data_IF_162922555793
#
_entry.id   IF_162922555793
#
_cell.length_a   1.000
_cell.length_b   1.000
_cell.length_c   1.000
_cell.angle_alpha   90.00
_cell.angle_beta   90.00
_cell.angle_gamma   90.00
#
_symmetry.space_group_name_H-M   'P 1'
#
loop_
_entity.id
_entity.type
_entity.pdbx_description
1 polymer ?
#
# COMPACT_ATOMS: atom_id res chain seq x y z
N UNK A 1 -47.16 -14.63 5.30
CA UNK A 1 -47.58 -13.66 4.18
C UNK A 1 -47.51 -12.47 4.20
N UNK A 2 -46.59 -12.17 3.23
CA UNK A 2 -46.52 -10.66 1.99
C UNK A 2 -45.88 -11.17 0.69
N UNK A 3 -46.78 -11.55 0.57
CA UNK A 3 -46.40 -12.04 -1.36
C UNK A 3 -46.94 -10.98 -2.44
N UNK A 4 -47.57 -10.05 -1.71
CA UNK A 4 -48.21 -8.79 -2.19
C UNK A 4 -47.92 -7.74 -2.82
N UNK A 5 -46.54 -7.37 -2.17
CA UNK A 5 -45.80 -5.94 -2.30
C UNK A 5 -44.42 -6.24 -3.01
N UNK A 6 -44.84 -7.35 -3.93
CA UNK A 6 -43.73 -7.22 -4.82
C UNK A 6 -43.31 -6.40 -5.87
N UNK A 7 -44.64 -5.70 -6.38
CA UNK A 7 -44.24 -5.02 -7.46
C UNK A 7 -45.14 -3.63 -7.25
N UNK A 8 -44.69 -2.76 -6.06
CA UNK A 8 -45.37 -1.55 -6.24
C UNK A 8 -44.33 -0.60 -5.96
N UNK A 9 -44.38 0.30 -7.66
CA UNK A 9 -43.58 1.68 -7.54
C UNK A 9 -42.66 1.99 -6.30
N UNK A 10 -42.65 2.13 -5.05
CA UNK A 10 -42.10 2.18 -3.96
C UNK A 10 -41.22 1.28 -3.37
N UNK A 11 -41.42 0.08 -3.48
CA UNK A 11 -40.75 -1.31 -3.34
C UNK A 11 -39.50 -1.00 -4.51
N UNK A 12 -39.82 -0.94 -5.71
CA UNK A 12 -38.83 -0.85 -6.77
C UNK A 12 -37.50 0.61 -6.08
N UNK A 13 -38.59 1.54 -5.97
CA UNK A 13 -37.75 2.71 -5.48
C UNK A 13 -36.74 2.05 -4.04
N UNK A 14 -37.20 1.92 -3.42
CA UNK A 14 -36.44 1.46 -2.16
C UNK A 14 -34.99 0.05 -2.69
N UNK A 15 -36.03 -0.92 -3.61
CA UNK A 15 -34.62 -1.53 -3.82
C UNK A 15 -33.12 -1.41 -4.64
N UNK A 16 -33.77 -0.03 -5.10
CA UNK A 16 -32.33 0.15 -5.93
C UNK A 16 -31.69 1.22 -4.91
N UNK A 17 -32.20 1.69 -3.98
CA UNK A 17 -31.66 3.07 -3.28
C UNK A 17 -30.87 1.45 -2.22
N UNK A 18 -31.23 0.77 -2.23
CA UNK A 18 -30.32 0.15 -1.25
C UNK A 18 -29.53 -1.05 -1.99
N UNK A 19 -30.04 -1.58 -3.16
CA UNK A 19 -29.08 -1.75 -4.03
C UNK A 19 -27.86 -0.55 -4.51
N UNK A 20 -28.23 0.26 -4.46
CA UNK A 20 -27.05 1.61 -4.74
C UNK A 20 -26.25 2.01 -3.43
N UNK A 21 -26.45 1.65 -2.30
CA UNK A 21 -26.30 2.01 -1.09
C UNK A 21 -24.65 1.13 -0.92
N UNK A 22 -25.15 -0.39 -1.35
CA UNK A 22 -23.93 -1.48 -1.08
C UNK A 22 -23.26 -1.43 -1.90
N UNK A 23 -23.67 -0.75 -3.69
CA UNK A 23 -22.69 -1.05 -4.59
C UNK A 23 -21.95 0.11 -4.52
N UNK A 24 -22.30 0.96 -3.65
CA UNK A 24 -20.79 2.35 -3.08
C UNK A 24 -20.23 1.92 -1.97
N UNK A 25 -20.45 1.01 -1.25
CA UNK A 25 -19.71 0.39 -0.18
C UNK A 25 -18.56 -0.34 -0.88
N UNK A 26 -19.48 -0.96 -1.72
CA UNK A 26 -18.06 -2.40 -2.18
C UNK A 26 -17.32 -1.18 -3.63
N UNK A 27 -17.78 -0.42 -3.68
CA UNK A 27 -17.01 1.08 -4.72
C UNK A 27 -16.10 1.39 -4.12
N UNK A 28 -16.61 1.85 -3.06
CA UNK A 28 -15.19 2.24 -2.07
C UNK A 28 -14.04 1.79 -1.74
N UNK A 29 -14.30 0.35 -1.86
CA UNK A 29 -13.55 -0.74 -1.16
C UNK A 29 -12.82 -1.38 -2.19
N UNK A 30 -13.05 -1.32 -3.54
CA UNK A 30 -12.29 -1.78 -4.78
C UNK A 30 -11.46 -0.68 -5.09
N UNK A 31 -12.09 0.62 -4.84
CA UNK A 31 -11.11 1.96 -5.40
C UNK A 31 -9.70 1.81 -5.03
N UNK A 32 -10.04 2.16 -3.63
CA UNK A 32 -9.07 1.80 -2.53
C UNK A 32 -7.94 0.38 -2.29
N UNK A 33 -8.68 -0.45 -3.04
CA UNK A 33 -7.41 -1.63 -3.22
C UNK A 33 -6.99 -1.28 -4.46
N UNK A 34 -7.87 -0.70 -5.58
CA UNK A 34 -6.69 -0.68 -6.96
C UNK A 34 -5.98 0.88 -6.68
N UNK A 35 -5.97 1.78 -5.57
CA UNK A 35 -5.37 2.85 -5.36
C UNK A 35 -3.79 2.61 -4.91
N UNK A 36 -4.04 1.44 -3.72
CA UNK A 36 -2.90 0.84 -3.09
C UNK A 36 -1.93 -0.19 -3.99
N UNK A 37 -2.62 -0.98 -4.96
CA UNK A 37 -2.11 -1.91 -5.61
C UNK A 37 -1.48 -1.25 -7.02
N UNK A 38 -1.48 0.00 -7.68
CA UNK A 38 -1.12 0.50 -9.02
C UNK A 38 -1.19 1.07 -9.07
N UNK A 39 -2.46 2.15 -9.23
CA UNK A 39 -2.78 3.23 -9.99
C UNK A 39 -2.00 4.42 -10.23
N UNK A 40 -0.82 4.68 -9.59
CA UNK A 40 0.34 5.43 -9.25
C UNK A 40 1.44 4.57 -9.96
N UNK A 41 1.33 4.20 -10.37
CA UNK A 41 2.71 3.32 -10.90
C UNK A 41 3.65 2.55 -9.74
N UNK A 42 3.72 2.92 -8.60
CA UNK A 42 3.87 2.68 -7.10
C UNK A 42 3.03 1.69 -6.51
N UNK A 43 3.39 0.49 -6.15
CA UNK A 43 2.83 -0.41 -5.17
C UNK A 43 3.08 0.47 -3.85
N UNK A 44 1.61 0.92 -2.91
CA UNK A 44 1.72 0.93 -1.65
C UNK A 44 2.16 -0.31 -0.64
N UNK A 45 2.63 -1.27 -0.83
CA UNK A 45 2.62 -2.14 -0.11
C UNK A 45 4.40 -2.80 -0.20
N UNK A 46 5.35 -1.96 -1.40
CA UNK A 46 6.44 -2.51 -1.64
C UNK A 46 7.39 -1.56 -0.54
N UNK A 47 6.26 -0.37 0.01
CA UNK A 47 7.29 0.57 1.06
C UNK A 47 7.69 -0.14 2.46
N UNK A 48 7.15 -1.21 2.73
CA UNK A 48 7.24 -2.27 4.36
C UNK A 48 8.51 -2.56 4.26
N UNK A 49 8.35 -3.64 2.81
CA UNK A 49 10.04 -4.27 2.63
C UNK A 49 10.97 -3.37 2.52
N UNK A 50 11.01 -2.32 1.95
CA UNK A 50 12.14 -1.15 1.81
C UNK A 50 12.67 -0.30 3.00
N UNK A 51 11.48 -0.30 3.55
CA UNK A 51 11.99 0.22 4.61
C UNK A 51 12.74 -0.38 6.06
N UNK A 52 11.98 -1.52 6.09
CA UNK A 52 12.82 -3.04 6.67
C UNK A 52 14.26 -3.07 6.28
N UNK A 53 14.59 -2.96 4.72
CA UNK A 53 16.08 -3.21 3.89
C UNK A 53 17.07 -2.25 4.25
N UNK A 54 16.66 -0.77 4.73
CA UNK A 54 16.78 0.07 5.49
C UNK A 54 17.40 0.27 6.97
N UNK A 55 16.05 0.09 7.55
CA UNK A 55 16.55 -0.47 8.99
C UNK A 55 17.81 -1.40 9.13
N UNK A 56 17.38 -2.63 8.49
CA UNK A 56 18.97 -3.42 8.69
C UNK A 56 20.11 -3.43 8.20
N UNK A 57 20.13 -2.32 7.14
CA UNK A 57 21.40 -2.02 6.36
C UNK A 57 22.32 -0.89 7.20
N UNK A 58 21.06 0.31 8.19
CA UNK A 58 21.21 0.95 8.66
C UNK A 58 22.28 0.07 10.16
N UNK A 59 21.73 -1.08 10.75
CA UNK A 59 21.74 -1.58 11.98
C UNK A 59 23.41 -2.50 11.85
N UNK A 60 23.12 -3.34 10.42
CA UNK A 60 24.15 -3.59 10.32
C UNK A 60 25.68 -3.23 10.25
N UNK A 61 25.51 -1.68 9.31
CA UNK A 61 26.45 -0.97 9.46
C UNK A 61 27.24 -0.58 10.35
N UNK A 62 26.17 0.16 11.48
CA UNK A 62 26.59 0.51 12.81
C UNK A 62 26.89 -0.64 13.63
N UNK A 63 26.89 -1.50 13.70
CA UNK A 63 27.22 -3.10 14.04
C UNK A 63 28.84 -3.42 13.64
N UNK A 64 29.18 -3.52 12.10
CA UNK A 64 30.53 -3.95 12.14
C UNK A 64 31.15 -2.71 12.34
N UNK A 65 31.21 -1.36 12.46
CA UNK A 65 31.70 0.30 12.81
C UNK A 65 31.50 -0.17 14.30
N UNK A 66 31.10 -1.00 15.23
CA UNK A 66 31.73 -0.53 16.73
C UNK A 66 30.84 0.15 17.78
N UNK A 67 29.48 0.62 17.27
CA UNK A 67 28.86 1.36 17.92
C UNK A 67 29.55 2.39 18.36
N UNK A 68 30.52 3.26 17.62
CA UNK A 68 31.45 4.21 17.59
C UNK A 68 30.68 5.53 17.13
N UNK A 69 30.70 7.16 17.62
CA UNK A 69 30.31 7.81 16.86
C UNK A 69 29.79 7.98 15.33
N UNK A 70 31.77 7.56 14.71
CA UNK A 70 31.60 7.21 13.23
C UNK A 70 30.93 5.78 12.67
N UNK A 71 30.52 5.18 13.31
CA UNK A 71 29.64 4.25 12.90
C UNK A 71 27.99 4.37 12.29
N UNK A 72 27.91 5.39 13.16
CA UNK A 72 26.36 5.93 13.10
C UNK A 72 26.22 6.92 12.01
N UNK A 73 27.67 8.03 11.81
CA UNK A 73 27.52 8.74 11.12
C UNK A 73 27.60 7.64 9.71
N UNK A 74 28.81 6.82 9.19
CA UNK A 74 28.33 6.07 8.27
C UNK A 74 27.37 5.51 7.69
N UNK A 75 26.54 4.70 8.83
CA UNK A 75 25.25 4.31 8.61
C UNK A 75 24.52 5.49 7.86
N UNK A 76 24.29 6.25 8.51
CA UNK A 76 23.28 7.67 7.94
C UNK A 76 23.44 7.91 6.86
N UNK A 77 24.53 7.87 6.13
CA UNK A 77 24.92 7.74 4.53
C UNK A 77 25.01 6.31 3.87
N UNK A 78 25.11 5.77 4.13
CA UNK A 78 25.78 4.48 3.38
C UNK A 78 23.95 3.67 3.60
N UNK A 79 23.42 3.80 4.53
CA UNK A 79 21.71 3.24 4.80
C UNK A 79 20.98 3.62 3.00
N UNK A 80 20.81 4.97 3.20
CA UNK A 80 19.60 5.71 2.61
C UNK A 80 20.23 5.22 0.94
N UNK A 81 21.46 4.81 0.91
CA UNK A 81 21.97 4.65 -0.54
C UNK A 81 22.01 3.53 -1.14
N UNK A 82 21.88 2.39 -0.16
CA UNK A 82 21.59 0.49 -0.35
C UNK A 82 20.40 0.88 -0.87
N UNK A 83 19.36 1.50 -0.01
CA UNK A 83 17.77 1.56 0.16
C UNK A 83 17.74 1.99 -1.39
N UNK A 84 18.50 3.34 -1.86
CA UNK A 84 17.95 3.61 -3.24
C UNK A 84 18.42 2.98 -4.58
N UNK A 85 20.01 2.35 -4.53
CA UNK A 85 20.22 1.26 -5.28
C UNK A 85 18.96 0.40 -5.40
N UNK A 86 18.64 -0.38 -3.77
CA UNK A 86 17.40 -1.46 -4.09
C UNK A 86 16.11 -1.16 -4.48
N UNK A 87 15.87 0.30 -4.57
CA UNK A 87 14.46 0.67 -5.04
C UNK A 87 14.67 0.74 -6.48
N UNK A 88 16.14 1.83 -7.10
CA UNK A 88 16.24 1.69 -8.57
C UNK A 88 16.20 0.32 -9.21
N UNK A 89 17.00 -0.62 -8.74
CA UNK A 89 16.65 -2.05 -9.21
C UNK A 89 15.35 -2.48 -9.26
N UNK A 90 14.78 -2.27 -8.13
CA UNK A 90 12.99 -2.95 -8.08
C UNK A 90 12.36 -2.35 -8.74
N UNK A 91 12.71 -0.76 -9.66
CA UNK A 91 11.53 0.08 -10.32
C UNK A 91 12.15 -0.57 -11.74
N UNK A 92 13.34 -0.77 -12.06
CA UNK A 92 13.58 -1.05 -13.27
C UNK A 92 13.24 -2.63 -13.82
N UNK A 93 13.42 -3.15 -12.76
CA UNK A 93 12.81 -4.72 -13.02
C UNK A 93 11.41 -5.13 -13.26
N UNK A 94 10.76 -4.44 -12.17
CA UNK A 94 9.46 -4.91 -12.05
C UNK A 94 8.01 -3.33 -12.81
N UNK A 95 8.49 -2.63 -12.52
CA UNK A 95 8.00 -1.23 -13.22
C UNK A 95 8.40 -1.04 -14.53
N UNK A 96 9.16 -1.74 -15.28
CA UNK A 96 8.95 -1.27 -16.16
C UNK A 96 8.97 -2.63 -17.57
#
# INVERSE_FOLDING_TARGET
MDIGQVFTFSALGSQFLVGLSRAMILFIVCSGMSFVLGVLRVPNVAHGSLYMIGAFSAFSIASLFGGSSTGFWLALIFAPLVVALVSLIAERALFC
#
